data_IF_338934296648
#
_entry.id   IF_338934296648
#
_cell.length_a   1.000
_cell.length_b   1.000
_cell.length_c   1.000
_cell.angle_alpha   90.00
_cell.angle_beta   90.00
_cell.angle_gamma   90.00
#
_symmetry.space_group_name_H-M   'P 1'
#
loop_
_entity.id
_entity.type
_entity.pdbx_description
1 polymer ?
#
# COMPACT_ATOMS: atom_id res chain seq x y z
N UNK A 1 -18.00 -1.08 -10.66
CA UNK A 1 -18.31 -1.31 -9.03
C UNK A 1 -17.34 -0.96 -8.16
N UNK A 2 -17.68 -0.45 -7.06
CA UNK A 2 -17.29 -0.05 -5.77
C UNK A 2 -16.85 -0.63 -5.30
N UNK A 3 -16.08 -1.26 -4.48
CA UNK A 3 -16.03 -2.36 -3.35
C UNK A 3 -16.74 -1.76 -2.01
N UNK A 4 -17.78 -2.12 -1.20
CA UNK A 4 -18.08 -1.52 -0.32
C UNK A 4 -17.10 -1.63 0.86
N UNK A 5 -16.44 -0.33 1.52
CA UNK A 5 -15.57 -0.19 2.45
C UNK A 5 -14.53 1.04 2.50
N UNK A 6 -13.59 0.88 3.15
CA UNK A 6 -12.69 1.83 3.22
C UNK A 6 -11.43 0.98 2.31
N UNK A 7 -10.54 1.90 1.09
CA UNK A 7 -9.54 1.04 0.40
C UNK A 7 -8.52 2.25 0.50
N UNK A 8 -6.98 2.18 0.26
CA UNK A 8 -6.41 2.52 -0.36
C UNK A 8 -5.66 2.50 -1.54
N UNK A 9 -5.30 3.03 -2.10
CA UNK A 9 -4.60 3.03 -3.78
C UNK A 9 -3.02 3.94 -3.63
N UNK A 10 -2.52 3.02 -4.24
CA UNK A 10 -0.98 3.60 -4.02
C UNK A 10 -0.45 3.00 -6.04
N UNK A 11 0.59 3.84 -6.63
CA UNK A 11 0.74 2.94 -7.82
C UNK A 11 1.88 1.41 -7.64
N UNK A 12 1.02 0.87 -8.55
CA UNK A 12 1.81 -0.83 -8.75
C UNK A 12 3.26 -0.71 -8.39
N UNK A 13 3.64 0.07 -7.60
CA UNK A 13 5.42 -0.29 -7.50
C UNK A 13 5.98 -0.39 -6.11
N UNK A 14 7.15 -1.12 -5.85
CA UNK A 14 7.52 -0.98 -4.64
C UNK A 14 8.23 0.48 -3.78
N UNK A 15 8.49 1.31 -4.49
CA UNK A 15 8.99 2.40 -3.85
C UNK A 15 7.73 3.20 -3.54
N UNK A 16 6.17 2.85 -3.94
CA UNK A 16 4.82 4.00 -3.50
C UNK A 16 4.38 2.92 -1.92
N UNK A 17 4.68 1.42 -2.27
CA UNK A 17 4.57 0.69 -1.04
C UNK A 17 5.24 1.28 0.29
N UNK A 18 6.95 1.19 -0.41
CA UNK A 18 7.88 1.60 0.67
C UNK A 18 7.80 2.80 1.44
N UNK A 19 7.34 3.68 0.90
CA UNK A 19 6.72 5.35 0.91
C UNK A 19 5.55 5.35 1.65
N UNK A 20 4.72 4.45 1.61
CA UNK A 20 3.04 4.30 2.44
C UNK A 20 3.45 3.39 3.82
N UNK A 21 4.01 2.83 3.99
CA UNK A 21 4.07 2.37 4.49
C UNK A 21 4.83 2.60 5.68
N UNK A 22 6.22 3.35 5.29
CA UNK A 22 7.18 4.02 6.01
C UNK A 22 6.23 5.28 7.13
N UNK A 23 5.01 6.01 6.22
CA UNK A 23 4.27 7.03 6.59
C UNK A 23 3.48 6.36 7.28
N UNK A 24 3.02 5.03 7.52
CA UNK A 24 1.46 4.61 8.28
C UNK A 24 0.94 4.84 8.14
N UNK A 25 0.48 4.67 6.38
CA UNK A 25 -0.75 5.25 5.36
C UNK A 25 -1.72 4.23 5.37
N UNK A 26 -1.30 2.84 5.57
CA UNK A 26 -2.26 1.70 5.61
C UNK A 26 -3.61 1.62 6.69
N UNK A 27 -2.68 2.30 7.72
CA UNK A 27 -3.22 1.67 9.18
C UNK A 27 -4.24 3.02 9.46
N UNK A 28 -4.00 4.35 8.46
CA UNK A 28 -4.88 5.56 8.58
C UNK A 28 -5.91 4.98 7.71
N UNK A 29 -5.77 4.54 6.70
CA UNK A 29 -6.60 4.18 5.39
C UNK A 29 -7.76 3.46 5.97
N UNK A 30 -7.24 2.34 6.63
CA UNK A 30 -8.04 1.38 6.63
C UNK A 30 -8.79 1.22 8.64
N UNK A 31 -7.97 2.48 9.01
CA UNK A 31 -8.11 3.00 10.34
C UNK A 31 -8.24 1.42 11.40
N UNK A 32 -7.25 0.83 11.38
CA UNK A 32 -6.94 -0.09 12.12
C UNK A 32 -5.69 0.39 13.36
N UNK A 33 -6.14 0.03 14.49
CA UNK A 33 -5.56 0.29 15.44
C UNK A 33 -3.88 -0.40 15.68
N UNK A 34 -3.50 -1.61 15.07
CA UNK A 34 -2.37 -2.26 15.17
C UNK A 34 -1.46 -2.48 14.16
N UNK A 35 -0.17 -3.20 14.15
CA UNK A 35 0.08 -3.56 12.56
C UNK A 35 -0.36 -4.41 11.70
N UNK A 36 -0.44 -4.25 10.56
CA UNK A 36 -1.49 -4.28 9.05
C UNK A 36 -0.26 -5.23 8.36
N UNK A 37 -0.42 -6.14 8.13
CA UNK A 37 0.59 -7.37 7.20
C UNK A 37 -0.06 -6.50 6.10
N UNK A 38 1.39 -5.63 5.34
CA UNK A 38 0.84 -5.84 3.74
C UNK A 38 1.84 -6.42 2.81
N UNK A 39 2.13 -7.56 3.10
CA UNK A 39 3.23 -8.30 2.83
C UNK A 39 2.64 -8.63 1.15
N UNK A 40 1.23 -9.78 1.35
CA UNK A 40 0.48 -9.95 0.02
C UNK A 40 0.35 -9.15 -1.15
N UNK A 41 0.30 -7.37 -0.15
CA UNK A 41 0.33 -6.15 -1.52
C UNK A 41 1.79 -6.52 -1.83
N UNK A 42 2.67 -6.04 -1.32
CA UNK A 42 4.27 -6.50 -1.83
C UNK A 42 4.78 -7.07 -2.67
N UNK A 43 3.83 -8.39 -2.40
CA UNK A 43 4.24 -9.35 -3.50
C UNK A 43 3.41 -9.58 -4.84
N UNK A 44 2.65 -8.64 -4.74
CA UNK A 44 2.08 -8.29 -6.58
C UNK A 44 2.21 -6.80 -7.38
N UNK A 45 3.50 -6.35 -6.45
CA UNK A 45 3.87 -5.27 -6.63
C UNK A 45 5.19 -5.45 -7.51
N UNK A 46 5.58 -4.41 -9.27
CA UNK A 46 6.39 -4.93 -9.84
C UNK A 46 7.34 -4.14 -9.31
N UNK A 47 8.67 -4.11 -9.13
CA UNK A 47 10.18 -3.48 -9.04
C UNK A 47 9.48 -2.32 -9.25
N UNK A 48 9.98 -0.97 -8.76
CA UNK A 48 9.72 0.30 -9.60
C UNK A 48 10.82 0.51 -10.51
N UNK A 49 10.83 0.02 -11.76
CA UNK A 49 11.70 -0.02 -12.89
C UNK A 49 11.79 1.76 -13.17
N UNK A 50 12.04 2.81 -12.29
CA UNK A 50 12.45 4.40 -12.27
C UNK A 50 13.76 4.09 -13.21
N UNK A 51 14.30 3.97 -14.17
CA UNK A 51 15.01 4.83 -14.90
C UNK A 51 14.31 6.29 -14.96
N UNK A 52 14.68 7.10 -14.99
CA UNK A 52 14.66 8.63 -15.08
C UNK A 52 14.24 9.50 -13.57
#
# INVERSE_FOLDING_TARGET
AHLPGRGAYIHPTVACFDAATSRRAWVRALRVSGPLDCTAVRAGLEPSLKGS
#
